data_IF_350793676924
#
_entry.id   IF_350793676924
#
_cell.length_a   1.000
_cell.length_b   1.000
_cell.length_c   1.000
_cell.angle_alpha   90.00
_cell.angle_beta   90.00
_cell.angle_gamma   90.00
#
_symmetry.space_group_name_H-M   'P 1'
#
loop_
_entity.id
_entity.type
_entity.pdbx_description
1 polymer ?
#
# COMPACT_ATOMS: atom_id res chain seq x y z
N UNK A 1 9.52 6.39 3.34
CA UNK A 1 8.91 5.25 3.58
C UNK A 1 8.85 4.18 2.96
N UNK A 2 9.40 3.20 3.19
CA UNK A 2 10.04 2.05 3.39
C UNK A 2 8.70 1.13 3.20
N UNK A 3 8.25 0.75 1.84
CA UNK A 3 6.58 0.18 1.73
C UNK A 3 7.13 -1.07 1.19
N UNK A 4 7.76 -2.11 2.33
CA UNK A 4 8.16 -3.49 2.28
C UNK A 4 6.85 -4.62 3.32
N UNK A 5 7.15 -5.62 3.18
CA UNK A 5 6.18 -6.13 4.22
C UNK A 5 6.42 -6.13 5.75
N UNK A 6 7.60 -5.91 6.21
CA UNK A 6 7.76 -5.81 7.56
C UNK A 6 6.85 -4.49 8.59
N UNK A 7 7.14 -3.69 7.58
CA UNK A 7 6.27 -2.35 7.95
C UNK A 7 4.64 -2.45 7.28
N UNK A 8 4.24 -3.20 6.94
CA UNK A 8 2.83 -2.98 6.38
C UNK A 8 1.67 -2.76 7.25
N UNK A 9 1.99 -3.32 8.46
CA UNK A 9 1.31 -3.33 9.69
C UNK A 9 0.64 -1.27 9.55
N UNK A 10 1.93 -0.79 9.42
CA UNK A 10 1.85 0.79 9.50
C UNK A 10 1.14 1.45 8.20
N UNK A 11 1.33 1.05 7.14
CA UNK A 11 0.36 1.24 5.60
C UNK A 11 -0.42 1.06 5.65
N UNK A 12 -1.29 -0.10 6.21
CA UNK A 12 -2.55 -0.60 6.77
C UNK A 12 -3.34 0.39 7.07
N UNK A 13 -2.93 1.11 8.45
CA UNK A 13 -3.64 1.96 8.80
C UNK A 13 -3.93 3.23 8.52
N UNK A 14 -5.65 4.07 8.18
CA UNK A 14 -5.42 4.87 7.37
C UNK A 14 -4.72 6.09 7.23
N UNK A 15 -4.48 6.42 8.95
CA UNK A 15 -3.97 7.67 9.94
C UNK A 15 -2.57 7.65 9.46
N UNK A 16 -1.47 6.56 9.06
CA UNK A 16 -0.24 6.79 9.07
C UNK A 16 0.20 7.99 8.10
N UNK A 17 -0.61 8.50 7.08
CA UNK A 17 -0.23 9.72 6.45
C UNK A 17 -0.17 10.64 7.24
N UNK A 18 -1.29 11.05 7.66
CA UNK A 18 -1.83 12.01 8.38
C UNK A 18 -1.10 12.61 9.43
N UNK A 19 -0.55 11.37 10.23
CA UNK A 19 0.62 11.69 11.28
C UNK A 19 1.64 12.49 11.08
N UNK A 20 1.95 11.60 9.20
CA UNK A 20 3.25 12.49 9.19
C UNK A 20 3.10 13.62 8.68
N UNK A 21 2.17 13.72 7.78
CA UNK A 21 1.70 15.35 7.11
C UNK A 21 2.06 16.26 7.88
N UNK A 22 1.89 16.03 9.79
CA UNK A 22 1.50 17.51 10.55
C UNK A 22 3.38 17.78 10.78
N UNK A 23 4.13 16.82 10.25
CA UNK A 23 6.17 17.12 10.45
C UNK A 23 6.14 18.02 9.11
N UNK A 24 4.81 18.81 8.66
CA UNK A 24 5.51 19.23 7.53
C UNK A 24 6.19 18.86 6.24
N UNK A 25 6.96 17.55 6.33
CA UNK A 25 7.55 16.94 5.19
C UNK A 25 7.13 16.57 4.25
N UNK A 26 7.79 16.40 3.30
CA UNK A 26 7.71 16.31 2.07
C UNK A 26 7.70 14.16 2.18
N UNK A 27 6.58 13.25 2.06
CA UNK A 27 6.27 12.16 1.82
C UNK A 27 6.98 11.37 0.46
N UNK A 28 7.98 10.41 0.73
CA UNK A 28 8.18 10.28 -0.52
C UNK A 28 8.51 8.47 -0.31
N UNK A 29 7.24 7.31 -1.26
CA UNK A 29 7.45 6.42 -0.70
C UNK A 29 8.35 5.20 -2.02
N UNK A 30 9.04 4.66 -1.20
CA UNK A 30 9.94 3.45 -1.77
C UNK A 30 9.50 2.42 -1.43
N UNK A 31 9.15 1.51 -2.94
CA UNK A 31 8.02 0.49 -2.92
C UNK A 31 9.05 -0.76 -3.33
N UNK A 32 8.55 -1.91 -2.83
CA UNK A 32 8.77 -3.44 -3.32
C UNK A 32 7.77 -3.50 -4.63
N UNK A 33 8.49 -4.40 -5.42
CA UNK A 33 7.22 -5.29 -6.43
C UNK A 33 5.73 -5.33 -5.54
N UNK A 34 5.96 -5.99 -4.76
CA UNK A 34 4.43 -6.60 -3.93
C UNK A 34 3.77 -5.46 -3.17
N UNK A 35 4.41 -4.16 -2.47
CA UNK A 35 3.32 -3.69 -2.27
C UNK A 35 3.00 -2.26 -3.02
N UNK A 36 4.17 -2.34 -3.97
CA UNK A 36 3.63 -1.34 -5.35
C UNK A 36 2.33 -1.09 -5.74
N UNK A 37 1.41 -2.00 -5.24
CA UNK A 37 -0.15 -1.43 -5.32
C UNK A 37 -0.71 -1.02 -4.04
N UNK A 38 -0.40 -1.28 -2.95
CA UNK A 38 -0.50 -0.62 -1.79
C UNK A 38 0.11 1.00 -1.87
N UNK A 39 1.75 1.42 -2.46
CA UNK A 39 2.33 2.78 -2.86
C UNK A 39 1.18 3.42 -3.79
N UNK A 40 0.69 2.56 -4.92
CA UNK A 40 -0.29 3.20 -5.72
C UNK A 40 -1.50 3.88 -4.96
N UNK A 41 -1.77 3.57 -4.33
CA UNK A 41 -3.08 3.30 -3.68
C UNK A 41 -3.25 4.77 -2.65
N UNK A 42 -2.25 4.77 -1.75
CA UNK A 42 -1.84 5.91 -1.13
C UNK A 42 -1.55 7.20 -2.30
N UNK A 43 -0.43 7.14 -3.32
CA UNK A 43 -0.71 8.44 -4.29
C UNK A 43 -1.16 8.91 -4.34
N UNK A 44 -3.23 7.61 -5.23
CA UNK A 44 -4.05 7.84 -5.09
C UNK A 44 -4.79 8.94 -4.24
N UNK A 45 -4.68 8.45 -2.83
CA UNK A 45 -5.31 9.05 -1.95
C UNK A 45 -4.90 10.48 -1.21
N UNK A 46 -3.88 10.43 -1.52
CA UNK A 46 -3.11 11.62 -0.44
C UNK A 46 -2.40 12.58 -1.41
N UNK A 47 -2.51 14.16 -1.33
CA UNK A 47 -1.49 15.03 -2.29
C UNK A 47 -0.35 15.41 -1.56
N UNK A 48 -0.22 15.03 0.18
CA UNK A 48 1.14 14.82 0.72
C UNK A 48 1.98 14.28 0.57
N UNK A 49 1.70 13.32 -0.30
CA UNK A 49 3.02 12.07 -0.71
C UNK A 49 3.49 12.45 -2.79
N UNK A 50 4.69 12.97 -2.47
CA UNK A 50 5.33 13.93 -3.70
C UNK A 50 5.23 12.66 -4.84
N UNK A 51 5.77 11.09 -4.31
CA UNK A 51 6.13 10.34 -4.97
C UNK A 51 6.57 8.85 -5.19
N UNK A 52 6.61 8.12 -5.76
CA UNK A 52 7.07 6.78 -5.44
C UNK A 52 8.45 6.19 -6.15
N UNK A 53 9.71 6.20 -5.56
CA UNK A 53 10.47 5.23 -6.35
C UNK A 53 9.69 3.27 -5.97
N UNK A 54 9.51 3.00 -7.25
CA UNK A 54 10.16 1.53 -7.14
C UNK A 54 11.44 0.96 -7.13
N UNK A 55 11.42 -0.11 -6.07
CA UNK A 55 13.07 -0.66 -6.51
C UNK A 55 12.82 -1.29 -7.52
N UNK A 56 12.42 -2.37 -8.19
CA UNK A 56 12.28 -2.30 -9.28
C UNK A 56 12.05 -1.77 -10.73
N UNK A 57 12.48 -0.54 -10.20
CA UNK A 57 12.93 -0.15 -11.68
C UNK A 57 14.02 0.20 -12.24
N UNK A 58 14.92 0.41 -13.37
CA UNK A 58 16.06 0.90 -13.40
C UNK A 58 17.14 1.90 -13.04
N UNK A 59 17.90 1.93 -13.00
CA UNK A 59 19.00 2.85 -11.91
C UNK A 59 18.39 4.09 -12.95
N UNK A 60 18.19 4.08 -14.30
CA UNK A 60 18.60 5.55 -14.60
C UNK A 60 17.02 5.71 -14.34
N UNK A 61 15.66 5.22 -13.90
CA UNK A 61 14.79 5.88 -13.95
C UNK A 61 14.77 6.22 -12.51
N UNK A 62 14.95 5.52 -11.50
CA UNK A 62 15.38 5.98 -9.85
C UNK A 62 16.33 6.87 -9.82
N UNK A 63 17.11 7.45 -10.59
CA UNK A 63 17.96 8.43 -10.02
C UNK A 63 17.37 9.28 -11.17
N UNK A 64 16.32 9.17 -12.06
CA UNK A 64 15.97 10.44 -12.45
C UNK A 64 14.11 10.97 -11.70
N UNK A 65 13.65 10.21 -11.23
CA UNK A 65 12.66 10.41 -9.95
C UNK A 65 13.36 11.04 -8.74
N UNK A 66 14.64 10.31 -8.20
CA UNK A 66 15.22 10.85 -6.85
C UNK A 66 15.21 12.74 -7.31
N UNK A 67 15.93 12.56 -8.59
CA UNK A 67 16.56 13.87 -9.01
C UNK A 67 15.29 14.74 -9.13
N UNK A 68 13.89 14.73 -9.46
CA UNK A 68 13.07 15.56 -9.78
C UNK A 68 12.40 15.63 -7.89
N UNK A 69 12.02 14.46 -7.20
CA UNK A 69 12.09 14.69 -6.05
C UNK A 69 12.64 15.81 -4.83
N UNK A 70 13.83 15.76 -5.52
CA UNK A 70 14.89 16.58 -4.38
C UNK A 70 14.94 17.81 -5.08
N UNK A 71 14.48 18.10 -6.23
CA UNK A 71 14.96 19.77 -6.92
C UNK A 71 12.83 20.11 -6.40
N UNK A 72 11.86 19.15 -5.68
CA UNK A 72 11.02 20.04 -4.88
C UNK A 72 9.60 19.48 -6.48
N UNK A 73 10.27 19.04 -7.24
CA UNK A 73 9.02 18.21 -8.29
C UNK A 73 8.67 17.28 -7.84
N UNK A 74 6.87 17.45 -8.12
CA UNK A 74 6.60 15.45 -7.97
C UNK A 74 6.97 14.43 -8.97
N UNK A 75 7.23 13.38 -8.50
CA UNK A 75 7.56 12.21 -9.12
C UNK A 75 6.21 11.31 -9.03
N UNK A 76 5.00 11.54 -9.25
CA UNK A 76 3.95 10.80 -9.57
C UNK A 76 3.05 9.93 -10.22
N UNK A 77 4.58 9.44 -11.42
CA UNK A 77 4.36 8.83 -12.30
C UNK A 77 4.09 6.63 -11.29
N UNK A 78 2.61 6.58 -11.25
CA UNK A 78 2.25 5.32 -11.08
C UNK A 78 2.64 4.16 -12.20
N UNK A 79 3.11 2.72 -11.70
CA UNK A 79 3.52 1.91 -12.31
C UNK A 79 2.46 0.86 -11.71
N UNK A 80 2.05 -0.21 -12.68
CA UNK A 80 1.51 -1.28 -12.16
C UNK A 80 0.02 -1.26 -11.74
N UNK A 81 -0.48 -2.52 -11.14
CA UNK A 81 -2.09 -2.20 -10.64
C UNK A 81 -1.90 -1.66 -8.86
N UNK A 82 -3.29 -1.04 -8.49
CA UNK A 82 -3.26 -0.40 -7.48
C UNK A 82 -4.03 -1.17 -6.74
N UNK A 83 -4.22 -1.03 -5.21
CA UNK A 83 -5.15 -1.68 -4.38
C UNK A 83 -6.47 -0.71 -4.77
N UNK A 84 -7.59 -0.93 -4.72
CA UNK A 84 -8.61 -0.54 -4.69
C UNK A 84 -9.78 0.23 -3.07
N UNK A 85 -10.49 0.59 -2.58
CA UNK A 85 -10.52 1.03 -1.16
C UNK A 85 -11.27 -0.29 -0.58
N UNK A 86 -11.81 -1.00 -1.40
CA UNK A 86 -12.24 -2.06 -0.42
C UNK A 86 -10.97 -3.30 -0.19
N UNK A 87 -10.21 -3.59 -1.16
CA UNK A 87 -8.94 -4.26 -0.73
C UNK A 87 -8.52 -3.49 0.23
N UNK A 88 -8.00 -2.52 0.12
CA UNK A 88 -7.36 -1.55 1.28
C UNK A 88 -8.36 -1.81 2.77
N UNK A 89 -8.94 -1.78 2.68
CA UNK A 89 -9.85 -2.18 4.22
C UNK A 89 -9.47 -3.58 4.29
N UNK A 90 -10.19 -4.40 3.27
CA UNK A 90 -9.64 -5.83 3.40
C UNK A 90 -8.31 -6.45 4.12
N UNK A 91 -7.25 -5.63 3.51
CA UNK A 91 -5.79 -5.60 4.21
C UNK A 91 -5.82 -5.15 5.34
N UNK A 92 -6.02 -4.11 6.05
CA UNK A 92 -6.54 -3.33 7.28
C UNK A 92 -6.91 -4.59 8.12
N UNK A 93 -7.94 -5.47 7.75
CA UNK A 93 -9.45 -6.33 8.97
C UNK A 93 -8.14 -7.44 9.07
N UNK A 94 -7.54 -7.98 8.09
CA UNK A 94 -6.37 -8.92 8.02
C UNK A 94 -5.34 -8.86 8.87
N UNK A 95 -4.48 -7.99 8.74
CA UNK A 95 -3.40 -7.47 9.14
C UNK A 95 -3.74 -7.11 10.67
N UNK A 96 -4.99 -6.56 11.13
CA UNK A 96 -5.57 -6.65 12.60
C UNK A 96 -6.00 -7.92 13.13
N UNK A 97 -5.67 -9.36 12.38
CA UNK A 97 -5.91 -10.55 12.79
C UNK A 97 -7.75 -10.71 12.70
N UNK A 98 -8.28 -9.82 12.01
CA UNK A 98 -9.80 -10.22 11.76
C UNK A 98 -9.92 -11.58 10.83
N UNK A 99 -10.70 -12.26 11.50
CA UNK A 99 -11.33 -13.77 10.74
C UNK A 99 -11.93 -12.93 9.63
N UNK A 100 -12.17 -14.11 8.62
CA UNK A 100 -13.26 -13.67 7.31
C UNK A 100 -15.17 -13.75 8.05
N UNK A 101 -15.40 -14.28 9.17
CA UNK A 101 -16.18 -14.42 9.98
C UNK A 101 -16.53 -13.05 10.37
N UNK A 102 -15.54 -12.55 11.10
CA UNK A 102 -15.72 -11.00 11.43
C UNK A 102 -16.04 -10.16 10.39
N UNK A 103 -15.33 -10.34 9.86
CA UNK A 103 -15.39 -8.90 8.57
C UNK A 103 -16.31 -9.29 7.76
N UNK A 104 -17.31 -10.50 7.51
CA UNK A 104 -18.54 -10.36 6.91
C UNK A 104 -19.33 -9.84 7.90
N UNK A 105 -19.23 -10.01 9.43
CA UNK A 105 -19.92 -8.89 10.09
C UNK A 105 -20.03 -7.58 10.12
N UNK A 106 -18.60 -6.81 10.13
CA UNK A 106 -18.62 -5.73 10.27
C UNK A 106 -18.68 -4.76 9.50
N UNK A 107 -17.93 -5.43 8.22
CA UNK A 107 -18.25 -4.69 6.67
C UNK A 107 -19.82 -4.55 6.28
N UNK A 108 -20.65 -6.20 6.92
CA UNK A 108 -21.57 -6.20 5.96
C UNK A 108 -21.36 -6.59 4.64
N UNK A 109 -20.38 -8.04 4.60
CA UNK A 109 -20.59 -7.78 3.34
C UNK A 109 -20.91 -9.71 3.01
N UNK A 110 -21.64 -10.46 1.84
CA UNK A 110 -21.43 -11.67 1.69
C UNK A 110 -20.27 -12.26 2.01
N UNK A 111 -19.98 -13.56 2.38
CA UNK A 111 -19.21 -14.11 2.58
C UNK A 111 -18.18 -14.50 1.26
N UNK A 112 -18.98 -14.80 0.13
CA UNK A 112 -18.57 -15.17 -1.30
C UNK A 112 -17.99 -13.83 -2.32
N UNK A 113 -18.32 -12.28 -1.74
CA UNK A 113 -17.55 -11.50 -2.16
C UNK A 113 -15.84 -11.51 -1.49
N UNK A 114 -16.08 -11.49 -0.03
CA UNK A 114 -15.31 -11.40 0.26
C UNK A 114 -14.08 -12.21 0.14
N UNK A 115 -14.50 -13.64 -0.24
CA UNK A 115 -13.51 -14.29 -0.87
C UNK A 115 -12.85 -14.28 -2.17
N UNK A 116 -13.53 -13.62 -3.41
CA UNK A 116 -13.24 -12.81 -4.44
C UNK A 116 -12.70 -11.38 -4.52
N UNK A 117 -12.56 -10.06 -3.27
CA UNK A 117 -11.97 -9.36 -2.56
C UNK A 117 -10.64 -9.96 -2.06
N UNK A 118 -10.35 -11.23 -1.74
CA UNK A 118 -9.52 -11.65 -0.83
C UNK A 118 -8.72 -12.35 -2.01
N UNK A 119 -9.02 -12.85 -3.21
CA UNK A 119 -8.10 -13.80 -3.71
C UNK A 119 -7.80 -12.74 -4.63
N UNK A 120 -8.36 -11.13 -5.36
CA UNK A 120 -7.76 -10.20 -6.02
C UNK A 120 -6.88 -9.17 -5.61
N UNK A 121 -6.81 -9.51 -3.81
CA UNK A 121 -5.76 -8.64 -2.91
C UNK A 121 -4.77 -9.80 -2.67
N UNK A 122 -4.78 -11.09 -2.88
CA UNK A 122 -3.57 -11.87 -3.18
C UNK A 122 -2.88 -11.52 -4.25
N UNK A 123 -3.67 -11.91 -5.42
CA UNK A 123 -3.50 -11.24 -6.59
C UNK A 123 -2.01 -10.28 -7.04
N UNK A 124 -2.49 -9.24 -6.63
CA UNK A 124 -2.05 -7.71 -6.33
C UNK A 124 -0.65 -7.93 -5.74
N UNK A 125 -0.75 -8.36 -4.11
CA UNK A 125 0.19 -8.71 -3.41
C UNK A 125 0.82 -9.78 -4.06
N UNK A 126 0.99 -10.21 -4.81
CA UNK A 126 1.80 -11.50 -4.97
C UNK A 126 2.07 -12.58 -3.83
N UNK A 127 0.99 -12.74 -3.40
CA UNK A 127 1.71 -13.38 -1.89
C UNK A 127 0.00 -14.03 -1.23
N UNK A 128 -0.01 -15.13 -0.71
CA UNK A 128 -1.74 -15.27 -0.05
C UNK A 128 -1.40 -14.55 1.46
N UNK A 129 -2.84 -14.36 1.85
CA UNK A 129 -2.88 -13.68 3.18
C UNK A 129 -2.17 -14.42 4.39
N UNK A 130 -2.10 -15.57 4.15
CA UNK A 130 -1.54 -16.52 5.50
C UNK A 130 0.25 -16.01 5.18
N UNK A 131 1.03 -16.20 4.28
CA UNK A 131 2.29 -15.65 4.02
C UNK A 131 2.26 -13.87 3.96
N UNK A 132 1.60 -13.19 3.74
CA UNK A 132 1.40 -11.65 4.05
C UNK A 132 1.62 -11.82 5.44
N UNK A 133 0.19 -12.25 6.35
CA UNK A 133 0.70 -12.43 8.19
C UNK A 133 2.16 -13.13 8.59
N UNK A 134 2.55 -13.90 7.90
CA UNK A 134 3.92 -14.51 8.44
C UNK A 134 4.81 -13.80 8.32
N UNK A 135 5.03 -13.10 6.95
CA UNK A 135 6.19 -11.95 6.60
C UNK A 135 6.18 -10.46 7.96
N UNK A 136 5.06 -9.72 8.84
CA UNK A 136 4.77 -8.89 9.16
C UNK A 136 5.19 -9.18 10.67
N UNK A 137 4.94 -10.59 11.39
CA UNK A 137 5.25 -10.71 12.70
C UNK A 137 6.89 -10.77 12.71
#
# INVERSE_FOLDING_TARGET
MDFSFPNLRLFADPQWVDRLAYSGMHIVLIADRNLAPLANYWLSKSNKIQGIIYSDDDDEVQNQKIRRLFTGHLANSKRGRSLNYTEMILLKRFVSGKSIQQITKIDNIDIKKIYVYKLRLEDKLGHSIHQILSNIL
#
